data_IF_475998124752
#
_entry.id   IF_475998124752
#
_cell.length_a   1.000
_cell.length_b   1.000
_cell.length_c   1.000
_cell.angle_alpha   90.00
_cell.angle_beta   90.00
_cell.angle_gamma   90.00
#
_symmetry.space_group_name_H-M   'P 1'
#
loop_
_entity.id
_entity.type
_entity.pdbx_description
1 polymer ?
#
# COMPACT_ATOMS: atom_id res chain seq x y z
N UNK A 1 -7.34 33.80 -21.45
CA UNK A 1 -7.72 32.38 -21.63
C UNK A 1 -6.64 31.49 -21.21
N UNK A 2 -5.46 31.39 -21.16
CA UNK A 2 -4.58 30.58 -21.53
C UNK A 2 -4.36 30.52 -20.05
N UNK A 3 -4.05 30.87 -19.42
CA UNK A 3 -3.81 30.05 -17.43
C UNK A 3 -4.10 28.73 -17.21
N UNK A 4 -5.62 29.06 -17.34
CA UNK A 4 -6.20 27.71 -16.90
C UNK A 4 -5.91 26.34 -17.66
N UNK A 5 -5.70 26.21 -19.03
CA UNK A 5 -5.72 25.53 -19.85
C UNK A 5 -4.25 24.86 -19.46
N UNK A 6 -3.23 25.76 -19.09
CA UNK A 6 -1.85 25.06 -18.93
C UNK A 6 -1.65 25.18 -17.68
N UNK A 7 -2.77 25.40 -16.60
CA UNK A 7 -2.13 24.89 -15.36
C UNK A 7 -3.30 23.71 -15.08
N UNK A 8 -4.23 23.28 -16.14
CA UNK A 8 -4.74 21.98 -16.12
C UNK A 8 -3.78 21.21 -16.89
N UNK A 9 -3.42 21.34 -18.16
CA UNK A 9 -2.20 20.09 -18.70
C UNK A 9 -1.04 20.27 -17.28
N UNK A 10 -0.30 21.22 -17.13
CA UNK A 10 0.19 21.37 -16.09
C UNK A 10 -0.02 19.52 -14.75
N UNK A 11 -1.25 19.80 -14.85
CA UNK A 11 -1.85 18.86 -13.51
C UNK A 11 -1.98 17.04 -13.89
N UNK A 12 -2.74 17.49 -15.43
CA UNK A 12 -2.94 16.46 -15.71
C UNK A 12 -1.75 15.51 -16.37
N UNK A 13 -1.29 14.62 -15.60
CA UNK A 13 -0.69 14.15 -16.21
C UNK A 13 0.65 14.09 -14.82
N UNK A 14 0.89 14.93 -14.30
CA UNK A 14 1.86 14.91 -12.86
C UNK A 14 1.76 13.76 -11.86
N UNK A 15 2.63 13.29 -11.89
CA UNK A 15 2.38 12.06 -11.07
C UNK A 15 2.29 12.59 -9.67
N UNK A 16 1.46 12.61 -8.77
CA UNK A 16 1.42 12.97 -7.53
C UNK A 16 2.43 12.22 -6.77
N UNK A 17 3.18 11.90 -6.46
CA UNK A 17 4.00 11.38 -5.55
C UNK A 17 4.64 12.55 -4.16
N UNK A 18 5.41 11.55 -3.27
CA UNK A 18 6.25 12.33 -2.02
C UNK A 18 7.41 11.90 -1.97
N UNK A 19 8.27 12.86 -1.55
CA UNK A 19 9.40 12.25 -1.41
C UNK A 19 9.93 11.84 0.67
N UNK A 20 10.08 10.46 0.49
CA UNK A 20 10.23 10.17 2.09
C UNK A 20 11.85 10.16 2.11
N UNK A 21 12.52 10.82 3.44
CA UNK A 21 13.82 10.94 3.27
C UNK A 21 13.83 9.21 4.50
N UNK A 22 14.58 8.73 4.58
CA UNK A 22 14.93 7.82 5.07
C UNK A 22 16.30 7.50 5.52
N UNK A 23 16.61 7.83 6.52
CA UNK A 23 17.90 7.52 7.64
C UNK A 23 18.94 6.23 7.16
N UNK A 24 20.61 7.08 6.49
CA UNK A 24 20.91 5.80 6.32
C UNK A 24 21.01 4.97 4.85
N UNK A 25 19.56 5.63 4.19
CA UNK A 25 19.37 5.11 2.68
C UNK A 25 19.52 6.49 1.97
N UNK A 26 18.62 7.22 1.98
CA UNK A 26 18.56 8.43 1.31
C UNK A 26 17.09 8.95 1.15
N UNK A 27 17.02 10.07 -0.07
CA UNK A 27 15.78 10.22 -0.56
C UNK A 27 14.89 9.46 -1.76
N UNK A 28 13.63 8.64 -1.02
CA UNK A 28 12.98 8.14 -2.23
C UNK A 28 11.83 8.72 -2.27
N UNK A 29 11.39 7.90 -3.50
CA UNK A 29 9.78 8.92 -4.22
C UNK A 29 8.77 7.65 -3.54
N UNK A 30 7.38 8.02 -3.26
CA UNK A 30 6.37 7.39 -3.13
C UNK A 30 5.28 8.03 -3.81
N UNK A 31 4.24 7.24 -4.81
CA UNK A 31 3.26 8.07 -4.99
C UNK A 31 2.43 7.63 -4.31
N UNK A 32 1.52 8.90 -4.50
CA UNK A 32 0.38 9.56 -3.69
C UNK A 32 -0.89 9.40 -4.20
N UNK A 33 -0.69 8.94 -5.06
CA UNK A 33 -2.13 8.27 -6.11
C UNK A 33 -1.76 7.31 -6.94
N UNK A 34 -2.20 6.20 -7.16
CA UNK A 34 -2.51 4.86 -7.81
C UNK A 34 -4.20 5.07 -8.46
N UNK A 35 -3.49 4.59 -9.79
CA UNK A 35 -5.31 4.54 -10.45
C UNK A 35 -5.87 3.69 -10.23
N UNK A 36 -7.02 3.29 -10.24
CA UNK A 36 -8.37 2.46 -9.93
C UNK A 36 -7.69 1.03 -10.38
N UNK A 37 -6.96 0.75 -11.73
CA UNK A 37 -6.89 -0.08 -11.89
C UNK A 37 -5.40 -1.25 -10.68
N UNK A 38 -4.80 -0.33 -10.41
CA UNK A 38 -3.67 -0.56 -9.03
C UNK A 38 -4.19 -0.74 -8.41
N UNK A 39 -5.11 0.06 -7.73
CA UNK A 39 -5.96 -0.37 -6.38
C UNK A 39 -6.74 -1.22 -6.71
N UNK A 40 -7.25 -1.87 -7.34
CA UNK A 40 -7.80 -3.25 -7.52
C UNK A 40 -6.58 -4.47 -7.37
N UNK A 41 -5.69 -4.43 -7.93
CA UNK A 41 -5.04 -5.22 -8.11
C UNK A 41 -4.54 -5.29 -6.53
N UNK A 42 -3.62 -4.18 -5.94
CA UNK A 42 -3.57 -4.47 -4.08
C UNK A 42 -4.74 -4.94 -3.39
N UNK A 43 -5.75 -4.83 -3.61
CA UNK A 43 -7.22 -5.20 -2.74
C UNK A 43 -7.13 -7.04 -3.44
N UNK A 44 -7.35 -6.77 -4.18
CA UNK A 44 -7.41 -8.92 -5.19
C UNK A 44 -6.65 -9.38 -4.53
N UNK A 45 -5.16 -9.32 -4.85
CA UNK A 45 -4.14 -9.89 -4.28
C UNK A 45 -3.95 -9.78 -2.78
N UNK A 46 -3.89 -8.72 -1.81
CA UNK A 46 -4.55 -8.94 -0.45
C UNK A 46 -5.81 -9.81 0.01
N UNK A 47 -6.70 -10.00 -0.78
CA UNK A 47 -7.67 -10.87 -0.85
C UNK A 47 -7.36 -12.75 -0.12
N UNK A 48 -5.75 -13.26 -1.74
CA UNK A 48 -5.79 -13.93 -1.99
C UNK A 48 -4.26 -14.37 -1.22
N UNK A 49 -3.51 -13.61 -0.91
CA UNK A 49 -2.59 -13.59 -0.05
C UNK A 49 -2.11 -13.39 1.10
N UNK A 50 -1.49 -13.82 2.14
CA UNK A 50 -1.14 -12.99 3.38
C UNK A 50 -1.12 -11.77 3.45
N UNK A 51 -1.38 -10.92 4.30
CA UNK A 51 -1.42 -9.35 4.60
C UNK A 51 0.21 -8.70 4.32
N UNK A 52 1.00 -9.95 4.52
CA UNK A 52 3.00 -9.04 4.43
C UNK A 52 2.85 -8.91 2.70
N UNK A 53 2.15 -9.75 1.72
CA UNK A 53 2.91 -9.87 0.60
C UNK A 53 2.04 -8.95 -0.42
N UNK A 54 0.97 -8.75 0.34
CA UNK A 54 0.45 -7.11 0.12
C UNK A 54 1.03 -5.92 0.43
N UNK A 55 1.30 -6.14 1.43
CA UNK A 55 2.12 -4.52 0.85
C UNK A 55 3.40 -4.79 0.41
N UNK A 56 4.66 -5.89 0.00
CA UNK A 56 5.69 -6.05 -1.14
C UNK A 56 4.84 -5.39 -2.38
N UNK A 57 3.85 -5.68 -2.49
CA UNK A 57 3.40 -5.58 -3.78
C UNK A 57 3.39 -3.90 -3.88
N UNK A 58 2.39 -3.43 -2.83
CA UNK A 58 2.85 -2.03 -3.01
C UNK A 58 3.57 -0.94 -3.26
N UNK A 59 4.71 -1.44 -2.24
CA UNK A 59 6.16 -1.48 -2.51
C UNK A 59 6.50 -1.18 -3.68
N UNK A 60 6.37 -2.52 -4.74
CA UNK A 60 7.05 -2.38 -5.58
C UNK A 60 6.56 -2.12 -6.61
N UNK A 61 4.88 -1.56 -6.23
CA UNK A 61 4.26 -0.84 -7.55
C UNK A 61 4.46 0.67 -7.10
N UNK A 62 4.55 1.53 -5.89
CA UNK A 62 4.45 3.16 -5.47
C UNK A 62 6.19 3.55 -5.68
N UNK A 63 6.94 2.39 -5.09
CA UNK A 63 8.06 2.90 -4.67
C UNK A 63 9.43 3.34 -6.03
N UNK A 64 9.86 4.47 -5.99
CA UNK A 64 10.78 4.88 -7.01
C UNK A 64 11.81 5.94 -6.28
N UNK A 65 12.76 5.99 -7.47
CA UNK A 65 13.97 6.59 -7.57
C UNK A 65 13.64 7.82 -7.96
N UNK A 66 13.82 9.07 -7.24
CA UNK A 66 12.91 10.50 -7.34
C UNK A 66 13.94 10.55 -8.46
N UNK A 67 15.64 10.67 -9.42
CA UNK A 67 16.33 10.87 -9.63
C UNK A 67 15.96 10.24 -11.38
N UNK A 68 15.30 8.85 -11.16
CA UNK A 68 15.54 8.07 -12.46
C UNK A 68 14.24 7.86 -12.57
N UNK A 69 13.52 8.12 -11.53
CA UNK A 69 11.89 8.01 -12.01
C UNK A 69 11.44 6.46 -12.05
N UNK A 70 12.41 5.72 -11.85
CA UNK A 70 12.92 4.04 -11.70
C UNK A 70 12.64 3.56 -10.69
N UNK A 71 11.46 1.98 -10.68
CA UNK A 71 10.44 1.66 -9.13
C UNK A 71 11.64 0.60 -8.80
N UNK A 72 12.37 1.22 -7.72
CA UNK A 72 13.12 0.81 -7.14
C UNK A 72 13.52 -1.21 -6.51
N UNK A 73 12.38 -1.20 -6.24
CA UNK A 73 11.65 -2.87 -5.95
C UNK A 73 11.25 -3.46 -7.51
N UNK A 74 11.17 -2.96 -8.30
CA UNK A 74 10.85 -3.82 -9.71
C UNK A 74 11.92 -5.03 -9.87
N UNK A 75 12.61 -5.45 -9.19
CA UNK A 75 13.85 -6.23 -9.49
C UNK A 75 13.46 -7.25 -8.55
N UNK A 76 13.05 -7.32 -7.64
CA UNK A 76 12.92 -7.91 -6.22
C UNK A 76 12.06 -8.92 -6.34
N UNK A 77 12.02 -10.07 -5.78
CA UNK A 77 10.68 -11.02 -5.65
C UNK A 77 9.79 -10.29 -4.36
N UNK A 78 8.67 -10.49 -4.16
CA UNK A 78 7.72 -9.93 -2.52
C UNK A 78 8.43 -10.72 -1.31
N UNK A 79 8.78 -11.77 -1.53
CA UNK A 79 9.50 -12.69 -0.04
C UNK A 79 10.89 -11.27 0.03
N UNK A 80 11.67 -11.34 -0.55
CA UNK A 80 12.95 -10.51 -0.63
C UNK A 80 12.72 -9.30 0.13
N UNK A 81 11.23 -8.43 -0.44
CA UNK A 81 10.78 -7.20 -0.30
C UNK A 81 10.29 -7.20 1.46
N UNK A 82 9.83 -8.28 1.10
CA UNK A 82 9.09 -8.58 2.87
C UNK A 82 10.60 -8.81 4.20
N UNK A 83 11.35 -9.45 3.88
CA UNK A 83 12.77 -9.45 4.41
C UNK A 83 13.53 -8.41 4.77
N UNK A 84 13.21 -7.25 4.05
CA UNK A 84 13.59 -5.44 4.16
C UNK A 84 13.50 -5.24 5.68
N UNK A 85 14.76 -4.40 6.07
CA UNK A 85 14.52 -3.68 7.48
C UNK A 85 12.98 -2.69 7.40
N UNK A 86 12.36 -3.06 8.30
CA UNK A 86 11.25 -2.27 8.97
C UNK A 86 11.58 -1.05 9.14
N UNK A 87 12.77 -0.15 9.27
CA UNK A 87 12.93 1.10 9.39
C UNK A 87 12.99 1.06 7.97
N UNK A 88 13.46 0.74 7.04
CA UNK A 88 13.01 1.00 5.49
C UNK A 88 11.69 1.33 5.46
N UNK A 89 11.11 0.09 4.84
CA UNK A 89 9.82 -0.42 4.56
C UNK A 89 8.79 0.27 5.40
N UNK A 90 8.49 0.17 6.60
CA UNK A 90 7.65 1.40 7.35
C UNK A 90 7.01 2.41 7.13
N UNK A 91 8.00 3.49 6.54
CA UNK A 91 7.63 4.46 6.80
C UNK A 91 7.22 4.87 5.01
N UNK A 92 7.92 3.84 4.04
CA UNK A 92 7.12 4.00 2.81
C UNK A 92 6.03 3.32 2.30
N UNK A 93 5.49 2.02 3.05
CA UNK A 93 4.26 1.46 3.44
C UNK A 93 3.25 2.44 4.08
N UNK A 94 3.67 3.17 5.00
CA UNK A 94 2.32 4.17 5.73
C UNK A 94 2.34 5.19 4.36
N UNK A 95 2.87 5.78 3.31
CA UNK A 95 2.64 6.72 2.65
C UNK A 95 1.80 6.04 1.55
N UNK A 96 2.30 4.76 0.82
CA UNK A 96 1.93 4.32 -0.21
C UNK A 96 0.48 3.78 0.03
N UNK A 97 0.10 2.86 1.24
CA UNK A 97 -1.30 2.60 1.82
C UNK A 97 -2.07 4.41 1.96
N UNK A 98 -1.90 5.32 2.07
CA UNK A 98 -2.41 6.81 2.10
C UNK A 98 -3.05 6.77 0.44
N UNK A 99 -1.99 6.42 -0.20
CA UNK A 99 -2.23 6.79 -1.84
C UNK A 99 -3.53 5.96 -2.03
N UNK A 100 -3.71 4.94 -1.77
CA UNK A 100 -4.76 3.95 -2.15
C UNK A 100 -5.76 3.98 -0.75
N UNK A 101 -5.69 5.32 0.06
CA UNK A 101 -7.03 5.63 0.76
C UNK A 101 -7.17 4.79 1.94
N UNK A 102 -6.07 3.39 2.20
CA UNK A 102 -6.63 2.94 3.47
C UNK A 102 -5.63 3.48 4.59
N UNK A 103 -7.02 3.93 5.18
CA UNK A 103 -6.20 4.64 6.98
C UNK A 103 -5.77 3.54 8.00
N UNK A 104 -5.04 4.06 8.46
CA UNK A 104 -4.48 3.01 9.34
C UNK A 104 -5.91 2.83 10.42
N UNK A 105 -7.20 3.45 10.43
CA UNK A 105 -8.15 2.62 11.10
C UNK A 105 -8.99 1.59 10.04
N UNK A 106 -8.53 1.53 9.20
CA UNK A 106 -9.31 0.56 8.05
C UNK A 106 -8.37 -0.97 8.24
N UNK A 107 -7.27 -0.50 8.61
CA UNK A 107 -6.37 -1.67 8.30
C UNK A 107 -6.84 -2.32 10.43
N UNK A 108 -6.76 -1.72 11.14
CA UNK A 108 -7.43 -2.37 12.71
C UNK A 108 -8.95 -2.62 12.82
N UNK A 109 -9.56 -2.37 11.82
CA UNK A 109 -11.10 -2.72 11.31
C UNK A 109 -10.50 -4.09 10.88
N UNK A 110 -9.90 -4.26 10.18
CA UNK A 110 -9.57 -6.02 9.71
C UNK A 110 -8.70 -6.81 10.47
N UNK A 111 -7.94 -6.45 11.24
CA UNK A 111 -7.21 -7.32 12.27
C UNK A 111 -7.88 -7.59 13.31
N UNK A 112 -9.24 -6.91 13.82
CA UNK A 112 -10.15 -7.03 14.56
C UNK A 112 -11.35 -7.78 14.37
N UNK A 113 -11.17 -8.20 12.72
CA UNK A 113 -12.39 -9.08 12.56
C UNK A 113 -12.10 -11.06 11.97
N UNK A 114 -10.47 -11.06 12.30
CA UNK A 114 -10.27 -12.11 11.97
C UNK A 114 -10.13 -12.69 13.84
N UNK A 115 -10.34 -12.01 14.95
CA UNK A 115 -10.15 -11.97 16.48
C UNK A 115 -11.83 -11.62 16.33
N UNK A 116 -13.22 -12.98 15.99
CA UNK A 116 -14.36 -13.25 16.52
C UNK A 116 -13.85 -14.74 16.60
N UNK A 117 -13.71 -15.51 18.38
CA UNK A 117 -13.71 -16.53 18.00
C UNK A 117 -15.20 -17.12 17.28
N UNK A 118 -14.87 -18.10 16.87
CA UNK A 118 -15.61 -19.18 17.03
C UNK A 118 -15.88 -19.73 18.08
N UNK A 119 -16.78 -19.19 18.89
CA UNK A 119 -17.81 -20.12 19.58
C UNK A 119 -18.54 -21.26 18.88
N UNK A 120 -17.69 -21.79 18.50
CA UNK A 120 -18.57 -23.33 18.18
C UNK A 120 -19.67 -23.65 19.65
N UNK A 121 -21.04 -23.33 19.21
CA UNK A 121 -22.11 -23.72 20.40
C UNK A 121 -23.34 -24.18 19.64
N UNK A 122 -22.76 -25.28 18.82
CA UNK A 122 -23.60 -26.39 18.73
C UNK A 122 -23.19 -27.58 20.27
N UNK A 123 -23.80 -27.63 20.97
CA UNK A 123 -25.05 -28.94 21.30
C UNK A 123 -25.10 -28.62 22.88
N UNK A 124 -26.55 -28.08 22.88
CA UNK A 124 -27.77 -29.20 23.24
C UNK A 124 -29.16 -28.90 23.13
N UNK A 125 -29.63 -29.93 22.36
CA UNK A 125 -30.87 -30.83 22.50
C UNK A 125 -31.36 -30.59 23.83
N UNK A 126 -32.08 -30.25 24.49
CA UNK A 126 -33.31 -30.62 25.40
C UNK A 126 -34.79 -30.28 25.10
N UNK A 127 -35.27 -31.68 25.84
CA UNK A 127 -36.48 -31.03 25.35
C UNK A 127 -37.55 -30.19 26.50
N UNK A 128 -38.72 -29.36 26.09
CA UNK A 128 -39.78 -30.20 26.30
C UNK A 128 -41.04 -28.93 25.44
#
# INVERSE_FOLDING_TARGET
>A
MSNLVNAFLATVGKKQSQIVEIKDVGSVGVLTSLTMKQRAEYFNERKSLEDSKGNALLLQTTVFDPETEEHIFKKLSLDDINNLPTYVTDPLIKVALQAIGVTPEMIAQQANKEVEPEELKNSANDQS
#
